data_IF_263347048822
#
_entry.id   IF_263347048822
#
_cell.length_a   1.000
_cell.length_b   1.000
_cell.length_c   1.000
_cell.angle_alpha   90.00
_cell.angle_beta   90.00
_cell.angle_gamma   90.00
#
_symmetry.space_group_name_H-M   'P 1'
#
loop_
_entity.id
_entity.type
_entity.pdbx_description
1 polymer ?
#
# COMPACT_ATOMS: atom_id res chain seq x y z
N UNK A 1 3.72 -6.39 5.95
CA UNK A 1 4.88 -6.63 5.24
C UNK A 1 5.38 -8.50 5.76
N UNK A 2 5.37 -9.26 5.14
CA UNK A 2 5.55 -10.54 5.56
C UNK A 2 6.86 -10.80 5.88
N UNK A 3 6.89 -11.10 6.97
CA UNK A 3 8.04 -11.58 7.86
C UNK A 3 9.12 -12.69 7.21
N UNK A 4 7.75 -13.60 7.19
CA UNK A 4 8.38 -15.40 6.56
C UNK A 4 9.20 -14.89 5.07
N UNK A 5 8.43 -14.36 4.55
CA UNK A 5 9.67 -13.94 3.18
C UNK A 5 10.63 -12.90 2.88
N UNK A 6 10.74 -12.20 4.32
CA UNK A 6 12.60 -11.34 4.85
C UNK A 6 13.17 -12.71 5.33
N UNK A 7 12.73 -13.54 6.23
CA UNK A 7 13.90 -14.69 6.60
C UNK A 7 14.33 -15.07 5.61
N UNK A 8 13.25 -15.80 4.97
CA UNK A 8 14.14 -16.33 3.57
C UNK A 8 14.74 -15.59 2.83
N UNK A 9 14.71 -14.73 2.62
CA UNK A 9 15.80 -14.07 1.88
C UNK A 9 17.62 -13.59 2.59
N UNK A 10 16.95 -13.44 3.71
CA UNK A 10 18.29 -13.38 4.93
C UNK A 10 19.11 -14.85 4.46
N UNK A 11 18.19 -16.04 4.50
CA UNK A 11 18.70 -16.95 4.57
C UNK A 11 19.47 -17.19 3.66
N UNK A 12 18.62 -16.93 2.13
CA UNK A 12 19.28 -17.13 1.36
C UNK A 12 21.12 -16.36 1.08
N UNK A 13 20.70 -15.18 1.32
CA UNK A 13 22.12 -14.73 1.49
C UNK A 13 23.06 -14.90 2.81
N UNK A 14 22.84 -15.88 3.02
CA UNK A 14 23.77 -16.71 4.38
C UNK A 14 23.72 -15.27 5.48
N UNK A 15 22.81 -15.17 5.85
CA UNK A 15 22.75 -13.97 7.42
C UNK A 15 21.73 -14.64 8.18
N UNK A 16 22.96 -15.02 9.64
CA UNK A 16 21.93 -15.38 10.27
C UNK A 16 21.17 -14.34 11.14
N UNK A 17 20.15 -14.33 11.24
CA UNK A 17 19.20 -13.53 11.86
C UNK A 17 18.94 -13.83 13.64
N UNK A 18 19.51 -13.24 14.53
CA UNK A 18 19.59 -13.73 15.97
C UNK A 18 18.67 -12.90 16.16
N UNK A 19 17.54 -13.21 16.86
CA UNK A 19 16.85 -12.95 17.79
C UNK A 19 16.35 -13.19 19.35
N UNK A 20 16.54 -11.91 20.13
CA UNK A 20 16.70 -11.99 21.26
C UNK A 20 15.19 -12.45 22.35
N UNK A 21 15.04 -13.88 22.64
CA UNK A 21 13.88 -14.64 23.45
C UNK A 21 13.30 -14.07 24.26
N UNK A 22 13.68 -12.93 24.81
CA UNK A 22 13.95 -12.04 26.14
C UNK A 22 14.64 -11.10 26.34
N UNK A 23 14.37 -9.83 27.53
CA UNK A 23 15.02 -9.14 28.08
C UNK A 23 16.19 -10.01 29.55
N UNK A 24 17.36 -9.84 29.27
CA UNK A 24 18.04 -10.05 30.02
C UNK A 24 17.66 -9.23 31.50
N UNK A 25 17.97 -10.13 32.39
CA UNK A 25 18.53 -8.81 33.78
C UNK A 25 19.80 -8.51 33.63
N UNK A 26 19.36 -6.69 34.40
CA UNK A 26 20.59 -6.09 33.87
C UNK A 26 20.63 -5.30 32.16
N UNK A 27 19.85 -5.70 31.55
CA UNK A 27 20.30 -5.37 29.78
C UNK A 27 19.52 -4.38 30.18
N UNK A 28 20.21 -2.88 29.25
CA UNK A 28 19.84 -1.78 28.84
C UNK A 28 18.59 -1.51 28.34
N UNK A 29 17.75 -0.65 28.44
CA UNK A 29 16.36 -0.37 27.52
C UNK A 29 16.70 0.05 26.07
N UNK A 30 16.14 -0.74 25.27
CA UNK A 30 16.67 -0.42 24.06
C UNK A 30 16.07 0.88 23.42
N UNK A 31 16.97 1.36 22.86
CA UNK A 31 16.20 2.65 21.89
C UNK A 31 16.33 2.63 20.59
N UNK A 32 15.01 3.07 20.31
CA UNK A 32 15.10 2.93 18.51
C UNK A 32 16.27 4.68 18.43
N UNK A 33 17.60 3.71 17.71
CA UNK A 33 18.15 4.85 16.99
C UNK A 33 17.82 5.05 15.07
N UNK A 34 18.00 5.83 14.64
CA UNK A 34 17.69 5.95 13.46
C UNK A 34 18.84 5.85 12.24
N UNK A 35 18.59 5.14 11.49
CA UNK A 35 20.53 4.64 10.64
C UNK A 35 20.26 6.07 9.54
N UNK A 36 21.20 6.90 10.15
CA UNK A 36 21.47 8.13 9.01
C UNK A 36 22.56 7.49 7.83
N UNK A 37 22.23 7.27 6.13
CA UNK A 37 23.23 7.08 5.70
C UNK A 37 24.07 7.75 5.49
N UNK A 38 25.94 7.33 6.28
CA UNK A 38 26.77 7.92 5.27
C UNK A 38 26.83 8.27 4.13
N UNK A 39 27.50 9.43 4.02
CA UNK A 39 27.41 9.68 2.62
C UNK A 39 28.88 9.31 2.26
N UNK A 40 28.48 8.34 1.81
CA UNK A 40 29.97 7.43 1.06
C UNK A 40 30.69 8.56 -0.30
N UNK A 41 31.27 9.30 -0.06
CA UNK A 41 32.52 10.31 -1.35
C UNK A 41 33.28 9.01 -2.39
N UNK A 42 32.25 8.51 -2.97
CA UNK A 42 33.54 7.93 -4.06
C UNK A 42 34.60 9.16 -4.88
N UNK A 43 35.96 8.85 -4.82
CA UNK A 43 36.48 9.12 -5.12
C UNK A 43 36.56 8.35 -6.91
N UNK A 44 36.83 9.77 -8.24
CA UNK A 44 36.47 9.02 -8.88
C UNK A 44 37.92 8.02 -9.71
N UNK A 45 37.98 7.06 -9.31
CA UNK A 45 39.19 6.42 -10.17
C UNK A 45 38.50 6.24 -11.73
N UNK A 46 39.80 6.23 -12.57
CA UNK A 46 39.27 6.63 -13.79
C UNK A 46 39.79 4.82 -14.40
N UNK A 47 38.84 3.98 -14.87
CA UNK A 47 38.44 2.86 -15.41
C UNK A 47 39.44 2.99 -17.00
N UNK A 48 40.98 2.73 -16.59
CA UNK A 48 42.04 2.20 -18.13
C UNK A 48 41.90 0.57 -18.04
N UNK A 49 41.29 -0.14 -19.14
CA UNK A 49 41.69 -1.19 -19.88
C UNK A 49 42.97 -1.42 -20.00
N UNK A 50 43.31 -1.94 -19.70
CA UNK A 50 44.64 -2.95 -20.43
C UNK A 50 44.18 -4.16 -21.75
N UNK A 51 44.74 -3.75 -22.46
CA UNK A 51 44.39 -4.28 -24.17
C UNK A 51 45.51 -5.56 -23.58
N UNK A 52 45.29 -7.05 -23.54
CA UNK A 52 46.18 -7.85 -24.20
C UNK A 52 45.70 -8.78 -25.67
N UNK A 53 47.26 -8.12 -26.50
CA UNK A 53 47.34 -9.29 -27.92
C UNK A 53 47.95 -10.61 -27.47
N UNK A 54 47.13 -11.71 -28.69
CA UNK A 54 48.39 -12.99 -28.14
C UNK A 54 47.57 -13.28 -28.68
N UNK A 55 47.91 -13.58 -30.00
CA UNK A 55 48.16 -14.89 -31.28
C UNK A 55 47.29 -16.44 -31.13
N UNK A 56 46.89 -16.09 -32.50
CA UNK A 56 45.88 -17.33 -33.45
C UNK A 56 46.94 -18.79 -33.30
N UNK A 57 46.12 -19.84 -33.28
CA UNK A 57 46.35 -20.76 -33.54
C UNK A 57 45.17 -21.57 -34.22
N UNK A 58 45.13 -22.64 -35.31
CA UNK A 58 43.77 -22.73 -35.85
C UNK A 58 44.33 -24.23 -36.08
N UNK A 59 42.51 -24.69 -35.99
CA UNK A 59 42.66 -26.17 -36.22
C UNK A 59 40.65 -26.83 -36.41
N UNK A 60 40.73 -26.82 -37.74
CA UNK A 60 39.29 -27.22 -38.12
C UNK A 60 38.68 -28.34 -37.81
N UNK A 61 37.43 -28.81 -38.25
CA UNK A 61 36.13 -28.00 -37.98
C UNK A 61 34.99 -29.64 -37.33
N UNK A 62 34.21 -29.43 -36.42
CA UNK A 62 32.91 -29.88 -35.86
C UNK A 62 31.66 -30.37 -37.33
N UNK A 63 31.43 -31.85 -37.42
CA UNK A 63 30.21 -32.08 -38.74
C UNK A 63 29.41 -32.09 -37.70
N UNK A 64 28.95 -31.38 -38.65
CA UNK A 64 27.20 -31.45 -38.57
C UNK A 64 26.36 -32.97 -39.17
N UNK A 65 25.81 -33.99 -38.45
CA UNK A 65 24.71 -34.44 -38.95
C UNK A 65 23.73 -35.13 -38.06
N UNK A 66 22.55 -34.74 -38.82
CA UNK A 66 21.26 -35.12 -38.87
C UNK A 66 20.96 -36.61 -38.36
N UNK A 67 20.29 -36.75 -37.42
CA UNK A 67 19.64 -37.86 -36.59
C UNK A 67 17.70 -37.77 -36.56
N UNK A 68 17.16 -38.31 -37.48
CA UNK A 68 15.74 -38.72 -37.41
C UNK A 68 15.35 -39.40 -36.69
N UNK A 69 13.98 -39.34 -36.15
CA UNK A 69 13.35 -40.34 -34.84
C UNK A 69 11.90 -39.73 -35.59
N UNK A 70 11.14 -40.87 -36.09
CA UNK A 70 9.58 -41.30 -36.18
C UNK A 70 9.16 -40.49 -36.01
N UNK A 71 8.04 -40.21 -37.18
CA UNK A 71 6.46 -39.60 -37.22
C UNK A 71 5.58 -40.96 -37.12
N UNK A 72 4.37 -40.36 -36.44
CA UNK A 72 3.41 -41.62 -36.37
C UNK A 72 2.24 -40.84 -36.74
N UNK A 73 2.17 -40.78 -38.31
CA UNK A 73 0.24 -40.59 -38.77
C UNK A 73 -0.53 -41.34 -38.52
N UNK A 74 -1.62 -41.02 -37.84
CA UNK A 74 -2.85 -41.36 -38.02
C UNK A 74 -3.82 -40.06 -37.86
N UNK A 75 -4.34 -39.90 -38.88
CA UNK A 75 -5.84 -39.12 -38.90
C UNK A 75 -7.13 -40.53 -38.80
N UNK A 76 -7.85 -39.91 -37.98
CA UNK A 76 -9.14 -40.08 -38.59
C UNK A 76 -10.09 -38.84 -37.66
N UNK A 77 -10.97 -38.69 -38.78
CA UNK A 77 -11.25 -36.92 -38.59
C UNK A 77 -13.32 -37.25 -38.49
N UNK A 78 -13.31 -37.11 -37.19
CA UNK A 78 -14.81 -36.80 -36.51
C UNK A 78 -15.25 -35.37 -35.89
N UNK A 79 -16.40 -34.71 -35.97
CA UNK A 79 -16.03 -33.80 -35.79
C UNK A 79 -16.71 -33.20 -34.29
N UNK A 80 -15.85 -32.21 -33.76
CA UNK A 80 -15.61 -31.71 -32.70
C UNK A 80 -17.28 -31.15 -32.20
N UNK A 81 -18.02 -31.74 -30.89
CA UNK A 81 -18.97 -31.11 -30.24
C UNK A 81 -18.96 -29.07 -29.99
N UNK A 82 -20.06 -28.41 -30.04
CA UNK A 82 -19.95 -27.07 -29.79
C UNK A 82 -19.00 -26.88 -29.04
N UNK A 83 -17.90 -26.14 -29.06
CA UNK A 83 -17.35 -25.28 -27.61
C UNK A 83 -18.39 -24.40 -27.12
N UNK A 84 -18.89 -24.94 -25.56
CA UNK A 84 -19.57 -23.98 -24.77
C UNK A 84 -18.35 -23.65 -24.96
N UNK A 85 -18.45 -21.48 -25.24
CA UNK A 85 -17.60 -21.10 -24.56
C UNK A 85 -17.71 -20.52 -23.01
N UNK A 86 -15.92 -21.47 -22.70
CA UNK A 86 -15.97 -21.45 -21.08
C UNK A 86 -16.20 -19.68 -20.96
N UNK A 87 -16.98 -19.24 -19.68
CA UNK A 87 -16.58 -18.01 -19.45
C UNK A 87 -15.59 -17.38 -19.59
N UNK A 88 -15.14 -16.23 -20.42
CA UNK A 88 -13.90 -15.63 -20.23
C UNK A 88 -13.93 -15.22 -19.04
N UNK A 89 -12.99 -15.96 -18.41
CA UNK A 89 -12.61 -15.24 -16.64
C UNK A 89 -12.40 -13.82 -16.92
N UNK A 90 -13.15 -12.76 -16.62
CA UNK A 90 -13.42 -12.17 -16.15
C UNK A 90 -12.73 -11.58 -14.48
N UNK A 91 -10.91 -12.22 -15.27
CA UNK A 91 -10.16 -11.23 -13.92
C UNK A 91 -9.58 -10.16 -14.59
N UNK A 92 -10.55 -9.42 -14.12
CA UNK A 92 -10.10 -7.71 -14.03
C UNK A 92 -8.84 -8.12 -13.26
N UNK A 93 -7.69 -6.57 -13.23
CA UNK A 93 -6.57 -6.78 -12.54
C UNK A 93 -7.56 -6.72 -11.27
N UNK A 94 -7.04 -7.14 -9.98
CA UNK A 94 -7.96 -7.00 -8.70
C UNK A 94 -7.16 -5.33 -8.33
N UNK A 95 -7.89 -4.56 -7.81
CA UNK A 95 -7.26 -3.27 -7.42
C UNK A 95 -6.68 -3.69 -6.17
N UNK A 96 -5.17 -3.44 -5.75
CA UNK A 96 -4.71 -3.46 -4.19
C UNK A 96 -4.91 -2.16 -3.85
N UNK A 97 -5.41 -1.99 -2.71
CA UNK A 97 -5.08 -0.43 -2.25
C UNK A 97 -5.04 -0.43 -0.86
N UNK A 98 -4.65 0.48 0.11
CA UNK A 98 -4.61 0.42 1.62
C UNK A 98 -5.62 1.76 1.67
N UNK A 99 -6.49 1.68 2.64
CA UNK A 99 -7.15 2.92 3.71
C UNK A 99 -6.70 2.65 5.06
N UNK A 100 -6.15 4.30 5.13
CA UNK A 100 -6.08 4.10 7.12
C UNK A 100 -7.19 5.32 7.63
N UNK A 101 -7.82 5.01 8.53
CA UNK A 101 -9.00 5.67 9.08
C UNK A 101 -8.10 6.08 10.45
N UNK A 102 -8.33 7.30 10.29
CA UNK A 102 -7.79 8.29 12.17
C UNK A 102 -9.11 8.36 12.69
N UNK A 103 -9.62 8.27 13.84
CA UNK A 103 -10.83 8.56 14.68
C UNK A 103 -10.40 9.80 15.55
N UNK A 104 -10.49 11.14 15.44
CA UNK A 104 -10.08 11.93 16.23
C UNK A 104 -11.37 12.94 16.17
N UNK A 105 -11.66 13.59 17.39
CA UNK A 105 -12.16 14.97 17.48
C UNK A 105 -13.88 14.40 17.23
N UNK A 106 -14.45 13.60 17.21
CA UNK A 106 -16.04 13.48 16.46
C UNK A 106 -15.56 13.13 14.90
N UNK A 107 -14.26 12.71 14.10
CA UNK A 107 -14.25 12.96 12.70
C UNK A 107 -13.68 11.35 12.27
N UNK A 108 -13.96 11.24 11.38
CA UNK A 108 -13.38 9.94 10.70
C UNK A 108 -12.65 10.31 9.66
N UNK A 109 -11.65 10.43 9.97
CA UNK A 109 -10.90 10.33 8.64
C UNK A 109 -9.81 9.65 7.67
N UNK A 110 -10.48 9.59 6.62
CA UNK A 110 -9.34 8.21 5.66
C UNK A 110 -8.53 8.85 4.47
N UNK A 111 -8.20 7.97 4.74
CA UNK A 111 -6.74 8.35 3.29
C UNK A 111 -6.19 6.87 2.70
N UNK A 112 -6.14 7.14 1.23
CA UNK A 112 -5.62 6.02 0.80
C UNK A 112 -3.74 6.10 0.68
N UNK A 113 -3.70 4.74 1.37
CA UNK A 113 -2.15 4.75 1.49
C UNK A 113 -1.51 3.89 0.15
N UNK A 114 -0.84 4.55 -0.42
CA UNK A 114 -0.44 3.63 -1.70
C UNK A 114 0.60 3.05 -1.65
N UNK A 115 0.38 2.13 -0.51
CA UNK A 115 1.72 1.50 -0.32
C UNK A 115 2.11 1.53 0.67
N UNK A 116 2.44 2.80 0.96
CA UNK A 116 3.19 3.48 2.23
C UNK A 116 2.91 3.33 3.77
N UNK A 117 3.58 3.28 4.73
CA UNK A 117 2.96 2.40 6.04
C UNK A 117 2.83 4.25 6.60
N UNK A 118 1.23 4.51 7.19
CA UNK A 118 1.47 5.80 7.74
C UNK A 118 2.24 6.29 8.73
N UNK A 119 2.65 7.29 8.23
CA UNK A 119 3.78 8.44 9.29
C UNK A 119 3.37 8.69 10.30
N UNK A 120 3.87 8.81 11.17
CA UNK A 120 3.80 9.37 12.91
C UNK A 120 3.24 11.33 12.59
N UNK A 121 4.43 11.52 11.67
CA UNK A 121 3.76 13.22 11.63
C UNK A 121 2.33 13.18 10.41
N UNK A 122 1.91 12.63 9.71
CA UNK A 122 0.98 12.09 9.35
C UNK A 122 -0.43 12.80 10.62
N UNK A 123 -0.33 11.41 11.55
CA UNK A 123 -0.77 11.08 12.63
C UNK A 123 -1.36 12.85 13.22
N UNK A 124 0.06 13.26 13.85
CA UNK A 124 0.03 14.56 14.45
C UNK A 124 -0.36 15.93 13.76
N UNK A 125 0.03 15.71 12.55
CA UNK A 125 -1.09 16.91 11.37
C UNK A 125 -2.26 16.81 11.92
N UNK A 126 -3.01 15.39 11.84
CA UNK A 126 -4.83 14.99 11.98
C UNK A 126 -4.91 15.74 13.18
N UNK A 127 -4.05 15.20 14.67
CA UNK A 127 -4.36 15.66 15.77
C UNK A 127 -4.33 16.97 16.17
N UNK A 128 -3.67 17.97 15.10
CA UNK A 128 -3.09 19.32 15.39
C UNK A 128 -4.21 19.95 14.43
N UNK A 129 -4.95 19.54 13.57
CA UNK A 129 -6.11 19.94 12.61
C UNK A 129 -7.58 20.03 13.43
N UNK A 130 -7.41 18.84 14.15
CA UNK A 130 -8.18 18.28 15.12
C UNK A 130 -8.70 19.05 16.22
N UNK A 131 -7.74 19.33 16.81
CA UNK A 131 -7.03 20.39 17.67
C UNK A 131 -7.59 22.11 17.48
N UNK A 132 -7.27 22.35 16.22
CA UNK A 132 -7.80 23.75 15.85
C UNK A 132 -9.01 24.11 15.19
N UNK A 133 -9.79 22.88 15.09
CA UNK A 133 -11.17 22.46 14.60
C UNK A 133 -11.72 22.92 16.21
N UNK A 134 -11.68 22.27 17.21
CA UNK A 134 -11.95 22.15 18.44
C UNK A 134 -12.27 23.38 18.79
N UNK A 135 -11.22 24.41 19.21
CA UNK A 135 -11.01 25.61 19.33
C UNK A 135 -11.91 26.82 18.16
N UNK A 136 -11.73 26.52 17.59
CA UNK A 136 -12.15 27.34 16.42
C UNK A 136 -13.88 26.74 16.38
N UNK A 137 -14.66 25.62 16.44
CA UNK A 137 -16.01 25.64 16.13
C UNK A 137 -16.22 25.51 17.97
N UNK A 138 -15.80 26.06 19.12
CA UNK A 138 -15.84 26.04 20.63
C UNK A 138 -16.84 24.94 20.73
N UNK A 139 -16.35 23.47 20.08
CA UNK A 139 -17.13 22.23 20.34
C UNK A 139 -16.38 21.66 22.06
N UNK A 140 -17.38 21.09 22.51
CA UNK A 140 -17.30 20.08 23.79
C UNK A 140 -16.02 19.51 23.35
N UNK A 141 -15.49 19.54 24.96
CA UNK A 141 -13.50 18.41 24.29
C UNK A 141 -14.40 17.33 23.89
N UNK A 142 -14.13 16.48 22.89
CA UNK A 142 -14.23 15.20 22.12
C UNK A 142 -12.65 14.86 22.19
N UNK A 143 -12.35 13.00 22.50
CA UNK A 143 -11.62 12.40 22.27
C UNK A 143 -10.60 13.14 21.43
N UNK A 144 -9.23 13.60 21.97
CA UNK A 144 -8.18 14.19 21.21
C UNK A 144 -7.51 13.25 21.07
N UNK A 145 -7.28 11.65 21.24
CA UNK A 145 -6.36 11.22 21.19
C UNK A 145 -6.22 10.52 20.32
N UNK A 146 -5.65 10.18 18.89
CA UNK A 146 -6.28 9.44 17.44
C UNK A 146 -6.17 8.16 17.87
N UNK A 147 -7.40 7.25 17.45
CA UNK A 147 -7.09 6.06 16.79
C UNK A 147 -7.12 5.77 15.74
N UNK A 148 -6.11 4.57 15.36
CA UNK A 148 -5.31 4.66 14.05
C UNK A 148 -6.28 3.21 13.39
N UNK A 149 -6.83 2.79 12.45
CA UNK A 149 -7.17 1.73 12.29
C UNK A 149 -6.83 1.61 10.53
N UNK A 150 -6.65 0.27 10.18
CA UNK A 150 -6.11 -0.24 8.33
C UNK A 150 -7.23 -0.80 7.49
N UNK A 151 -7.44 -0.62 6.87
CA UNK A 151 -7.88 -1.06 5.68
C UNK A 151 -7.29 -1.43 4.97
N UNK A 152 -7.03 -3.02 4.18
CA UNK A 152 -6.33 -2.93 3.31
C UNK A 152 -7.33 -4.57 2.50
N UNK A 153 -7.33 -4.33 1.11
CA UNK A 153 -7.88 -4.68 -0.10
C UNK A 153 -6.67 -5.29 -0.89
N UNK A 154 -6.74 -6.97 -1.31
CA UNK A 154 -7.97 -7.55 -1.04
C UNK A 154 -7.86 -8.12 0.60
N UNK A 155 -9.22 -8.12 1.16
CA UNK A 155 -9.59 -9.09 2.20
C UNK A 155 -9.08 -10.20 2.46
N UNK A 156 -9.31 -11.28 1.50
CA UNK A 156 -8.19 -12.73 1.02
C UNK A 156 -7.81 -12.70 -0.27
N UNK A 157 -6.97 -13.81 -0.05
CA UNK A 157 -6.12 -13.96 -1.51
C UNK A 157 -7.14 -15.46 -2.02
N UNK A 158 -7.96 -15.83 -1.60
CA UNK A 158 -8.69 -17.02 -2.09
C UNK A 158 -9.80 -16.14 -3.48
N UNK A 159 -9.49 -16.63 -4.76
CA UNK A 159 -9.73 -16.36 -6.09
C UNK A 159 -11.53 -16.71 -6.20
N UNK A 160 -11.37 -17.59 -6.07
CA UNK A 160 -12.47 -17.98 -5.56
C UNK A 160 -14.30 -17.28 -5.08
N UNK A 161 -13.55 -16.47 -4.26
CA UNK A 161 -14.41 -14.91 -3.44
C UNK A 161 -14.61 -13.66 -4.67
N UNK A 162 -15.42 -12.92 -4.63
CA UNK A 162 -15.25 -11.72 -5.44
C UNK A 162 -14.49 -10.78 -4.69
N UNK A 163 -13.77 -10.65 -5.57
CA UNK A 163 -12.47 -9.65 -5.20
C UNK A 163 -12.70 -8.33 -6.74
N UNK A 164 -13.84 -8.04 -7.15
CA UNK A 164 -14.27 -6.96 -8.24
C UNK A 164 -14.47 -5.54 -7.35
N UNK A 165 -14.42 -4.88 -8.45
CA UNK A 165 -14.35 -3.72 -7.95
C UNK A 165 -15.62 -2.98 -6.96
N UNK A 166 -16.60 -3.53 -7.17
CA UNK A 166 -17.79 -3.52 -6.17
C UNK A 166 -17.78 -4.26 -4.99
N UNK A 167 -17.52 -5.38 -4.49
CA UNK A 167 -17.02 -6.10 -3.68
C UNK A 167 -15.99 -5.04 -2.88
N UNK A 168 -15.12 -4.62 -3.31
CA UNK A 168 -13.87 -3.49 -3.12
C UNK A 168 -15.06 -2.15 -2.16
N UNK A 169 -15.68 -1.86 -3.32
CA UNK A 169 -16.66 -1.20 -2.76
C UNK A 169 -17.28 -0.74 -1.82
N UNK A 170 -17.97 -2.14 -1.81
CA UNK A 170 -19.30 -2.36 -0.66
C UNK A 170 -18.35 -2.61 0.37
N UNK A 171 -17.27 -3.63 0.65
CA UNK A 171 -16.08 -4.03 1.97
C UNK A 171 -15.94 -2.77 2.73
N UNK A 172 -15.90 -1.13 1.32
CA UNK A 172 -14.83 -0.17 1.84
C UNK A 172 -16.22 0.77 2.82
N UNK A 173 -17.51 0.47 2.34
CA UNK A 173 -19.01 1.37 2.63
C UNK A 173 -18.89 0.67 4.05
N UNK A 174 -19.18 -0.80 4.27
CA UNK A 174 -19.07 -1.48 5.38
C UNK A 174 -18.05 -0.80 6.62
N UNK A 175 -16.94 -1.10 6.69
CA UNK A 175 -15.82 -0.71 7.53
C UNK A 175 -16.02 1.15 7.83
N UNK A 176 -16.14 1.83 6.79
CA UNK A 176 -16.61 3.25 7.22
C UNK A 176 -17.26 3.13 8.10
N UNK A 177 -19.16 2.44 7.37
CA UNK A 177 -20.16 2.28 8.37
C UNK A 177 -20.16 1.78 9.83
N UNK A 178 -19.55 1.11 9.61
CA UNK A 178 -19.19 0.43 11.30
C UNK A 178 -18.07 1.14 12.35
N UNK A 179 -17.36 1.69 11.14
CA UNK A 179 -16.41 2.94 12.43
C UNK A 179 -16.97 4.62 12.62
N UNK A 180 -17.97 4.51 11.85
CA UNK A 180 -18.49 5.99 12.26
C UNK A 180 -20.27 5.43 13.27
N UNK A 181 -20.56 4.29 13.40
CA UNK A 181 -21.45 4.19 14.36
C UNK A 181 -20.57 3.26 15.43
N UNK A 182 -19.64 2.66 15.71
CA UNK A 182 -18.69 2.78 16.52
C UNK A 182 -18.31 3.62 17.61
N UNK A 183 -17.90 4.95 16.77
CA UNK A 183 -17.14 5.97 17.31
C UNK A 183 -18.08 7.03 17.54
N UNK A 184 -19.14 7.00 17.14
CA UNK A 184 -20.22 8.30 17.19
C UNK A 184 -19.75 9.43 17.02
N UNK A 185 -19.22 8.83 15.32
CA UNK A 185 -18.62 9.81 14.35
C UNK A 185 -19.74 10.68 14.06
N UNK A 186 -19.54 12.41 14.18
CA UNK A 186 -19.93 13.45 13.51
C UNK A 186 -20.34 13.20 11.91
N UNK A 187 -19.47 12.83 11.27
CA UNK A 187 -19.34 13.05 9.82
C UNK A 187 -17.65 12.39 9.70
N UNK A 188 -17.48 12.17 8.14
CA UNK A 188 -16.51 12.03 7.32
C UNK A 188 -15.48 12.94 6.65
N UNK A 189 -13.99 13.20 7.00
CA UNK A 189 -13.01 13.84 6.53
C UNK A 189 -11.97 12.59 5.12
N UNK A 190 -12.26 13.15 4.00
CA UNK A 190 -11.69 12.43 2.87
C UNK A 190 -10.24 13.24 2.58
N UNK A 191 -8.96 12.46 2.71
CA UNK A 191 -7.92 13.00 2.87
C UNK A 191 -7.81 12.12 1.17
N UNK A 192 -7.32 13.54 0.50
CA UNK A 192 -6.55 13.38 -1.09
C UNK A 192 -7.66 12.39 -2.13
N UNK A 193 -7.58 12.95 -3.47
CA UNK A 193 -8.72 12.46 -4.73
C UNK A 193 -8.59 11.48 -4.69
N UNK A 194 -7.69 10.32 -4.03
CA UNK A 194 -7.46 8.46 -4.35
C UNK A 194 -8.59 8.07 -3.55
N UNK A 195 -8.65 8.79 -2.08
CA UNK A 195 -9.59 8.21 -1.35
C UNK A 195 -11.15 8.31 -1.49
N UNK A 196 -11.11 10.06 -2.43
CA UNK A 196 -12.59 10.34 -2.69
C UNK A 196 -12.72 9.09 -3.57
N UNK A 197 -12.39 8.43 -4.98
CA UNK A 197 -12.06 7.87 -5.85
C UNK A 197 -13.39 6.36 -5.38
N UNK A 198 -12.38 5.89 -4.20
CA UNK A 198 -12.53 4.66 -3.48
C UNK A 198 -13.76 5.18 -2.85
N UNK A 199 -14.17 6.14 -1.99
CA UNK A 199 -15.25 6.02 -1.23
C UNK A 199 -16.78 6.44 -1.97
N UNK A 200 -17.60 5.14 -2.05
CA UNK A 200 -18.74 5.63 -2.50
C UNK A 200 -19.61 6.19 -2.22
N UNK A 201 -19.39 7.58 -1.90
CA UNK A 201 -20.50 8.14 -0.52
C UNK A 201 -22.11 8.11 -0.49
N UNK A 202 -22.58 8.04 -1.77
CA UNK A 202 -24.17 7.41 -1.74
C UNK A 202 -24.65 6.36 -1.12
N UNK A 203 -23.25 5.30 -0.66
CA UNK A 203 -23.61 3.94 0.26
C UNK A 203 -23.53 4.02 1.49
N UNK A 204 -23.21 5.45 2.23
CA UNK A 204 -22.72 6.08 3.03
C UNK A 204 -24.14 6.41 3.79
N UNK A 205 -24.76 6.04 5.16
CA UNK A 205 -25.86 6.94 5.66
C UNK A 205 -25.00 8.35 6.63
N UNK A 206 -24.31 9.08 6.00
CA UNK A 206 -23.59 10.48 6.95
C UNK A 206 -23.55 11.95 5.93
N UNK A 207 -24.43 12.38 7.25
CA UNK A 207 -24.87 13.78 6.36
C UNK A 207 -23.44 14.85 6.53
N UNK A 208 -22.70 14.61 6.84
CA UNK A 208 -21.57 15.10 6.83
C UNK A 208 -20.07 14.75 6.39
N UNK A 209 -19.96 15.38 4.97
CA UNK A 209 -18.40 14.88 4.34
C UNK A 209 -18.17 15.52 4.26
N UNK A 210 -16.74 16.24 4.27
CA UNK A 210 -15.83 16.79 3.67
C UNK A 210 -14.15 16.24 2.86
N UNK A 211 -13.66 16.92 1.64
CA UNK A 211 -13.06 16.52 1.30
C UNK A 211 -11.82 17.31 1.03
N UNK A 212 -10.80 17.28 0.98
CA UNK A 212 -9.42 17.82 1.13
C UNK A 212 -8.33 17.34 0.63
N UNK A 213 -6.66 17.87 0.55
CA UNK A 213 -6.11 17.07 0.02
C UNK A 213 -5.27 16.29 0.82
N UNK A 214 -4.34 15.21 0.51
CA UNK A 214 -3.32 14.05 1.45
C UNK A 214 -2.82 14.70 2.39
N UNK A 215 -2.66 14.20 3.54
CA UNK A 215 -1.82 14.63 4.43
C UNK A 215 -0.49 14.57 4.32
N UNK A 216 -0.30 13.38 3.53
CA UNK A 216 1.07 13.36 2.81
C UNK A 216 1.41 14.60 2.39
N UNK A 217 0.69 14.78 1.24
CA UNK A 217 0.72 16.46 0.13
C UNK A 217 0.77 17.29 1.19
N UNK A 218 0.09 17.71 2.00
CA UNK A 218 0.68 18.80 3.17
C UNK A 218 2.03 18.69 3.96
N UNK A 219 2.24 17.77 4.00
CA UNK A 219 3.57 17.61 4.77
C UNK A 219 4.49 17.81 3.67
N UNK A 220 4.66 17.42 2.33
CA UNK A 220 5.69 17.43 1.40
C UNK A 220 5.65 19.15 0.53
N UNK A 221 3.90 19.26 0.87
CA UNK A 221 3.70 20.92 0.43
C UNK A 221 3.26 21.99 0.91
N UNK A 222 3.76 22.43 2.51
CA UNK A 222 3.10 23.18 3.41
C UNK A 222 1.96 24.27 2.71
N UNK A 223 2.14 24.87 1.72
CA UNK A 223 0.96 25.55 1.35
C UNK A 223 -0.23 24.90 0.77
N UNK A 224 -0.27 23.59 0.55
CA UNK A 224 -1.73 23.29 0.61
C UNK A 224 -2.35 23.03 2.15
N UNK A 225 -1.82 23.43 3.00
CA UNK A 225 -2.33 23.60 4.43
C UNK A 225 -3.53 24.41 4.23
N UNK A 226 -3.23 25.83 3.55
CA UNK A 226 -3.94 26.90 3.23
C UNK A 226 -5.82 26.53 2.13
N UNK A 227 -5.59 25.46 1.37
CA UNK A 227 -6.45 24.83 0.47
C UNK A 227 -7.19 24.15 2.24
N UNK A 228 -6.38 23.37 2.63
CA UNK A 228 -7.05 22.05 3.69
C UNK A 228 -7.96 22.76 4.45
N UNK A 229 -7.70 23.87 4.95
CA UNK A 229 -8.38 24.62 5.69
C UNK A 229 -9.66 25.27 5.40
N UNK A 230 -9.43 25.53 4.32
CA UNK A 230 -10.54 26.46 3.10
C UNK A 230 -11.59 24.92 3.08
N UNK A 231 -11.28 23.59 3.28
CA UNK A 231 -12.48 22.77 2.59
C UNK A 231 -12.63 21.98 4.12
N UNK A 232 -12.08 22.46 4.82
CA UNK A 232 -12.69 21.48 6.38
C UNK A 232 -13.50 23.45 7.16
N UNK A 233 -13.49 24.03 6.95
CA UNK A 233 -14.22 25.25 7.21
C UNK A 233 -15.67 25.14 7.05
N UNK A 234 -16.47 24.54 5.95
CA UNK A 234 -18.09 23.97 6.62
C UNK A 234 -18.45 23.15 7.56
N UNK A 235 -17.22 22.54 7.92
CA UNK A 235 -17.56 21.36 9.16
C UNK A 235 -17.53 22.15 10.97
N UNK A 236 -16.83 23.20 10.66
CA UNK A 236 -17.24 24.15 11.99
C UNK A 236 -18.88 24.77 11.79
N UNK A 237 -18.83 25.22 10.76
CA UNK A 237 -20.46 26.22 10.48
C UNK A 237 -21.40 25.41 11.40
N UNK A 238 -21.51 24.04 11.50
CA UNK A 238 -22.04 22.93 11.44
C UNK A 238 -22.65 22.48 13.18
#
# INVERSE_FOLDING_TARGET
MNELKRMAYLDAMGIDAYVSRGQLAGAAVTRRLIVVPARVTVPATQSRLPVADGTVAAGDPVPEATGRVAQIDNVEKSPAPPKIAAPASRQGAVSQFNLVAITAGGWLWLEEMGGMPLATEQVQLVQAMVQALDVVGQTRPLKMRPEVAHFEWPIHTNAQLDLGEEAARASVAGFIGRKLEQQQCRGLVLLGEACKARVQLAQLDCPLVASTVSSAEMLGNPLLKKQAWRDLLPLIAL
#
